data_IF_257074575233
#
_entry.id   IF_257074575233
#
_cell.length_a   1.000
_cell.length_b   1.000
_cell.length_c   1.000
_cell.angle_alpha   90.00
_cell.angle_beta   90.00
_cell.angle_gamma   90.00
#
_symmetry.space_group_name_H-M   'P 1'
#
loop_
_entity.id
_entity.type
_entity.pdbx_description
1 polymer ?
#
# COMPACT_ATOMS: atom_id res chain seq x y z
N UNK A 1 26.42 -1.98 8.18
CA UNK A 1 25.23 -2.91 8.04
C UNK A 1 24.19 -3.00 9.12
N UNK A 2 24.60 -2.88 10.81
CA UNK A 2 23.69 -3.08 11.62
C UNK A 2 22.70 -1.88 11.84
N UNK A 3 22.84 -0.70 11.25
CA UNK A 3 22.06 0.63 10.66
C UNK A 3 20.76 -0.27 10.06
N UNK A 4 21.21 -0.45 8.79
CA UNK A 4 20.16 -1.41 7.94
C UNK A 4 19.21 -2.45 8.58
N UNK A 5 19.61 -3.36 8.99
CA UNK A 5 18.99 -4.20 10.23
C UNK A 5 17.47 -3.73 11.02
N UNK A 6 18.25 -2.55 11.87
CA UNK A 6 17.64 -2.05 13.01
C UNK A 6 16.60 -1.04 12.13
N UNK A 7 16.54 -0.38 11.38
CA UNK A 7 15.46 0.41 10.29
C UNK A 7 14.69 -0.94 9.68
N UNK A 8 15.21 -1.64 9.30
CA UNK A 8 13.72 -2.81 8.23
C UNK A 8 12.98 -3.24 9.70
N UNK A 9 14.02 -3.65 11.20
CA UNK A 9 13.20 -4.24 11.97
C UNK A 9 11.99 -2.74 12.83
N UNK A 10 12.63 -1.67 12.69
CA UNK A 10 11.65 -0.82 13.31
C UNK A 10 10.52 -0.38 12.11
N UNK A 11 10.60 -0.86 10.96
CA UNK A 11 8.99 -0.89 9.84
C UNK A 11 8.55 -2.02 10.02
N UNK A 12 9.00 -2.79 10.23
CA UNK A 12 7.84 -4.17 10.77
C UNK A 12 7.52 -4.29 12.08
N UNK A 13 8.14 -4.09 13.00
CA UNK A 13 7.46 -3.52 14.42
C UNK A 13 6.29 -2.68 14.64
N UNK A 14 5.90 -1.59 13.69
CA UNK A 14 5.58 -0.42 13.09
C UNK A 14 5.94 0.45 14.85
N UNK A 15 7.42 0.49 15.58
CA UNK A 15 7.54 1.23 16.49
C UNK A 15 8.12 3.18 15.75
N UNK A 16 7.81 3.25 14.57
CA UNK A 16 8.03 3.98 13.61
C UNK A 16 7.12 5.30 14.60
N UNK A 17 7.14 5.50 15.83
CA UNK A 17 6.57 6.13 16.27
C UNK A 17 5.68 7.98 15.53
N UNK A 18 4.57 7.45 15.83
CA UNK A 18 3.67 8.82 14.93
C UNK A 18 3.81 10.20 15.59
N UNK A 19 4.74 10.22 16.77
CA UNK A 19 5.31 11.37 17.14
C UNK A 19 5.93 11.99 16.20
N UNK A 20 6.28 11.60 15.23
CA UNK A 20 7.01 12.07 13.94
C UNK A 20 6.24 12.05 12.53
N UNK A 21 4.44 12.08 12.94
CA UNK A 21 4.01 12.16 12.24
C UNK A 21 3.18 13.00 11.74
N UNK A 22 2.29 13.17 13.38
CA UNK A 22 1.24 13.89 13.65
C UNK A 22 1.43 15.09 14.57
N UNK A 23 2.61 16.25 14.81
CA UNK A 23 2.72 17.16 15.06
C UNK A 23 2.63 18.26 14.11
N UNK A 24 1.61 18.98 13.86
CA UNK A 24 1.45 20.23 13.73
C UNK A 24 2.49 21.47 13.82
N UNK A 25 3.52 21.97 13.66
CA UNK A 25 4.84 22.19 13.44
C UNK A 25 5.25 22.83 12.31
N UNK A 26 5.32 22.73 11.27
CA UNK A 26 5.36 23.08 10.15
C UNK A 26 5.34 24.58 10.04
N UNK A 27 5.51 25.28 11.28
CA UNK A 27 5.49 26.59 11.45
C UNK A 27 6.46 27.12 11.24
N UNK A 28 7.19 27.57 10.33
CA UNK A 28 7.66 29.15 10.27
C UNK A 28 8.93 29.24 10.80
N UNK A 29 9.76 28.40 11.45
CA UNK A 29 11.42 28.63 12.02
C UNK A 29 12.45 27.72 11.60
N UNK A 30 12.58 26.86 10.37
CA UNK A 30 13.48 26.17 10.19
C UNK A 30 14.14 26.31 8.69
N UNK A 31 14.30 27.41 8.23
CA UNK A 31 15.07 27.69 6.95
C UNK A 31 16.12 27.56 6.68
N UNK A 32 16.78 27.07 8.05
CA UNK A 32 18.31 26.55 7.76
C UNK A 32 19.02 25.24 7.90
N UNK A 33 18.50 24.49 7.79
CA UNK A 33 19.09 22.77 8.03
C UNK A 33 18.68 21.88 6.52
N UNK A 34 18.72 22.26 5.34
CA UNK A 34 18.41 22.19 4.07
C UNK A 34 18.58 20.42 3.57
N UNK A 35 19.78 20.37 3.78
CA UNK A 35 20.45 19.31 3.34
C UNK A 35 20.17 17.92 3.84
N UNK A 36 20.02 17.07 5.10
CA UNK A 36 20.42 16.22 5.67
C UNK A 36 18.97 16.14 5.96
N UNK A 37 17.99 16.78 6.42
CA UNK A 37 16.27 16.96 6.50
C UNK A 37 15.23 16.25 5.57
N UNK A 38 15.79 16.93 4.38
CA UNK A 38 15.01 16.32 2.86
C UNK A 38 15.21 15.02 2.60
N UNK A 39 15.96 14.21 3.08
CA UNK A 39 16.29 12.59 2.27
C UNK A 39 15.67 12.15 3.66
N UNK A 40 15.49 12.11 5.01
CA UNK A 40 14.83 12.15 5.75
C UNK A 40 13.24 11.90 5.00
N UNK A 41 13.05 13.20 5.78
CA UNK A 41 11.53 12.84 4.77
C UNK A 41 11.17 12.39 3.75
N UNK A 42 12.04 12.81 2.49
CA UNK A 42 11.63 11.92 1.45
C UNK A 42 11.51 9.97 1.44
N UNK A 43 12.34 9.53 2.36
CA UNK A 43 12.22 8.26 2.61
C UNK A 43 11.14 7.99 3.57
N UNK A 44 10.59 8.82 4.28
CA UNK A 44 9.35 8.49 5.28
C UNK A 44 8.00 8.86 4.15
N UNK A 45 8.03 9.69 3.34
CA UNK A 45 6.86 9.67 2.17
C UNK A 45 6.60 8.37 1.49
N UNK A 46 8.31 8.40 0.90
CA UNK A 46 8.17 7.18 0.15
C UNK A 46 8.11 5.48 1.09
N UNK A 47 8.13 5.76 2.39
CA UNK A 47 7.37 4.47 3.20
C UNK A 47 6.19 4.68 3.69
N UNK A 48 5.38 5.45 3.26
CA UNK A 48 3.98 5.91 3.97
C UNK A 48 3.36 5.54 2.78
N UNK A 49 4.08 6.34 1.70
CA UNK A 49 2.66 5.35 -0.50
C UNK A 49 3.12 4.03 -0.10
N UNK A 50 4.74 3.25 -0.13
CA UNK A 50 4.80 1.82 0.13
C UNK A 50 3.65 1.10 0.68
N UNK A 51 3.65 1.25 2.09
CA UNK A 51 3.18 0.99 2.57
C UNK A 51 1.55 1.14 2.42
N UNK A 52 0.87 2.13 2.15
CA UNK A 52 -0.43 2.05 1.56
C UNK A 52 -0.87 1.17 0.38
N UNK A 53 0.26 1.41 -0.25
CA UNK A 53 0.09 0.55 -1.82
C UNK A 53 0.33 -0.78 -1.62
N UNK A 54 1.08 -0.93 -0.56
CA UNK A 54 1.37 -2.41 -0.19
C UNK A 54 -0.34 -3.18 0.43
N UNK A 55 -1.15 -2.46 1.56
CA UNK A 55 -1.97 -2.22 1.89
C UNK A 55 -3.40 -2.64 0.82
N UNK A 56 -3.56 -1.49 -0.32
CA UNK A 56 -4.33 -1.71 -1.45
C UNK A 56 -3.76 -3.10 -2.43
N UNK A 57 -2.58 -3.53 -2.34
CA UNK A 57 -2.28 -4.89 -2.75
C UNK A 57 -2.51 -5.76 -2.23
N UNK A 58 -2.89 -5.92 -1.00
CA UNK A 58 -3.12 -7.28 -0.24
C UNK A 58 -4.74 -7.16 -0.24
N UNK A 59 -5.34 -6.76 -0.76
CA UNK A 59 -7.06 -6.10 -0.49
C UNK A 59 -7.15 -7.65 -1.51
N UNK A 60 -8.90 -8.31 -1.25
CA UNK A 60 -8.83 -9.84 -1.73
C UNK A 60 -9.43 -9.48 -3.04
N UNK A 61 -9.16 -8.69 -4.34
CA UNK A 61 -9.70 -8.34 -5.65
C UNK A 61 -8.63 -9.41 -6.44
N UNK A 62 -9.70 -10.06 -7.11
CA UNK A 62 -8.59 -11.27 -8.25
C UNK A 62 -7.53 -10.77 -9.00
N UNK A 63 -7.67 -9.56 -9.03
CA UNK A 63 -6.93 -8.93 -10.02
C UNK A 63 -5.19 -8.18 -9.33
N UNK A 64 -5.59 -8.17 -7.97
CA UNK A 64 -4.77 -7.91 -7.20
C UNK A 64 -3.51 -9.01 -6.47
N UNK A 65 -2.41 -8.97 -6.16
CA UNK A 65 -1.89 -9.83 -5.62
C UNK A 65 -2.29 -10.66 -4.20
N UNK A 66 -3.18 -9.71 -3.74
CA UNK A 66 -4.41 -10.16 -2.66
C UNK A 66 -5.56 -11.12 -2.68
N UNK A 67 -5.65 -11.12 -4.33
CA UNK A 67 -6.41 -12.02 -4.84
C UNK A 67 -6.48 -13.28 -4.81
N UNK A 68 -4.58 -13.38 -5.43
CA UNK A 68 -3.71 -14.80 -5.32
C UNK A 68 -3.39 -15.05 -3.58
N UNK A 69 -3.55 -14.53 -2.74
CA UNK A 69 -2.96 -15.14 -1.19
C UNK A 69 -4.71 -15.57 -1.26
N UNK A 70 -5.50 -15.17 -1.64
CA UNK A 70 -7.23 -15.58 -0.79
C UNK A 70 -7.19 -17.11 -2.03
N UNK A 71 -7.17 -16.86 -2.77
CA UNK A 71 -7.34 -18.04 -3.35
C UNK A 71 -6.60 -19.27 -2.90
N UNK A 72 -5.31 -18.85 -2.55
CA UNK A 72 -4.40 -20.32 -1.95
C UNK A 72 -4.71 -20.27 -0.66
N UNK A 73 -5.74 -19.48 0.20
CA UNK A 73 -6.27 -19.54 1.50
C UNK A 73 -7.30 -20.45 1.24
N UNK A 74 -8.15 -20.29 0.61
CA UNK A 74 -9.08 -21.27 -0.01
C UNK A 74 -8.68 -22.61 -0.51
N UNK A 75 -7.93 -22.95 -0.84
CA UNK A 75 -7.15 -24.35 -1.56
C UNK A 75 -6.61 -24.69 -0.04
N UNK A 76 -6.02 -24.03 0.53
CA UNK A 76 -5.68 -24.35 2.12
C UNK A 76 -6.62 -25.11 2.72
N UNK A 77 -7.96 -24.09 2.93
CA UNK A 77 -9.22 -24.56 3.40
C UNK A 77 -9.85 -25.54 3.20
N UNK A 78 -10.04 -25.69 1.86
CA UNK A 78 -10.65 -26.67 0.83
C UNK A 78 -9.87 -27.77 0.53
N UNK A 79 -8.72 -27.75 0.67
CA UNK A 79 -7.42 -29.34 0.63
C UNK A 79 -7.29 -29.45 -0.65
N UNK A 80 -7.81 -28.60 -1.61
CA UNK A 80 -7.76 -28.83 -3.41
C UNK A 80 -7.69 -27.68 -3.71
N UNK A 81 -7.42 -27.68 -5.18
CA UNK A 81 -7.03 -26.17 -6.36
C UNK A 81 -8.36 -25.79 -5.96
N UNK A 82 -8.31 -24.60 -6.54
CA UNK A 82 -9.50 -23.62 -7.22
C UNK A 82 -9.31 -24.26 -8.73
N UNK A 83 -10.94 -24.20 -8.74
CA UNK A 83 -10.72 -24.91 -10.62
C UNK A 83 -10.69 -23.46 -11.47
N UNK A 84 -9.85 -23.48 -12.42
CA UNK A 84 -9.52 -22.50 -13.51
C UNK A 84 -10.57 -21.21 -13.97
N UNK A 85 -11.89 -22.69 -14.23
CA UNK A 85 -13.15 -21.63 -14.67
C UNK A 85 -13.68 -20.68 -13.36
N UNK A 86 -13.27 -21.08 -12.49
CA UNK A 86 -13.65 -20.21 -11.25
C UNK A 86 -12.48 -18.82 -11.02
N UNK A 87 -11.40 -18.96 -10.96
CA UNK A 87 -10.40 -18.32 -11.33
C UNK A 87 -10.76 -17.73 -12.58
N UNK A 88 -10.66 -17.94 -13.56
CA UNK A 88 -11.27 -17.27 -14.83
C UNK A 88 -12.24 -16.18 -14.54
N UNK A 89 -13.66 -16.19 -14.46
CA UNK A 89 -14.50 -16.11 -14.25
C UNK A 89 -14.43 -14.69 -12.97
N UNK A 90 -13.45 -15.14 -11.85
CA UNK A 90 -13.06 -14.03 -10.60
C UNK A 90 -11.83 -12.81 -11.29
N UNK A 91 -11.23 -13.51 -12.18
CA UNK A 91 -10.48 -12.64 -12.80
C UNK A 91 -11.28 -11.32 -13.78
N UNK A 92 -12.18 -12.09 -14.66
CA UNK A 92 -12.89 -11.31 -15.89
C UNK A 92 -13.92 -10.58 -15.01
N UNK A 93 -14.84 -11.00 -13.75
CA UNK A 93 -15.24 -10.13 -13.05
C UNK A 93 -14.62 -9.02 -12.59
N UNK A 94 -13.59 -9.37 -11.60
CA UNK A 94 -12.39 -8.30 -10.77
C UNK A 94 -11.61 -7.57 -11.95
N UNK A 95 -11.45 -7.54 -12.99
CA UNK A 95 -11.01 -6.60 -14.40
C UNK A 95 -12.19 -5.66 -14.77
N UNK A 96 -13.24 -6.28 -14.92
CA UNK A 96 -14.24 -5.08 -15.64
C UNK A 96 -14.36 -4.42 -14.40
N UNK A 97 -14.65 -4.46 -12.81
CA UNK A 97 -14.98 -4.21 -11.52
C UNK A 97 -13.72 -3.02 -11.58
N UNK A 98 -12.50 -2.93 -11.35
CA UNK A 98 -11.54 -2.46 -11.16
C UNK A 98 -11.48 -1.65 -12.10
N UNK A 99 -11.78 -1.49 -13.81
CA UNK A 99 -11.67 -0.59 -14.62
C UNK A 99 -12.78 0.53 -14.35
N UNK A 100 -13.82 -0.06 -13.98
CA UNK A 100 -15.18 1.03 -13.73
C UNK A 100 -14.83 1.45 -12.47
N UNK A 101 -14.52 0.83 -11.15
CA UNK A 101 -13.79 1.77 -10.20
C UNK A 101 -12.60 2.59 -10.65
N UNK A 102 -11.63 2.54 -11.43
CA UNK A 102 -10.74 3.75 -11.97
C UNK A 102 -11.46 4.47 -12.67
N UNK A 103 -11.92 4.00 -13.71
CA UNK A 103 -12.50 5.32 -14.45
C UNK A 103 -13.48 6.36 -13.23
N UNK A 104 -14.48 5.72 -12.52
CA UNK A 104 -15.00 6.58 -11.97
C UNK A 104 -14.31 7.47 -10.70
N UNK A 105 -13.22 6.36 -10.39
CA UNK A 105 -12.19 7.66 -9.85
C UNK A 105 -11.69 8.76 -10.35
N UNK A 106 -11.37 8.33 -11.57
CA UNK A 106 -10.45 9.72 -12.17
C UNK A 106 -11.25 10.67 -12.50
N UNK A 107 -12.65 10.11 -12.82
CA UNK A 107 -13.89 10.79 -13.06
C UNK A 107 -14.08 12.04 -11.85
N UNK A 108 -13.86 11.34 -10.62
CA UNK A 108 -14.27 12.00 -9.54
C UNK A 108 -13.19 13.00 -9.51
N UNK A 109 -11.59 12.79 -9.75
CA UNK A 109 -10.76 13.58 -9.17
C UNK A 109 -10.04 14.52 -10.27
N UNK A 110 -11.08 14.60 -11.55
CA UNK A 110 -10.88 15.72 -12.47
C UNK A 110 -12.17 16.58 -11.88
N UNK A 111 -13.43 16.17 -11.77
CA UNK A 111 -14.57 16.71 -11.22
C UNK A 111 -14.14 17.27 -9.83
N UNK A 112 -13.42 17.17 -9.20
CA UNK A 112 -12.71 17.75 -7.59
C UNK A 112 -12.04 18.87 -8.41
N UNK A 113 -11.14 19.31 -9.48
CA UNK A 113 -10.06 20.13 -10.15
C UNK A 113 -11.00 21.14 -10.37
#
# INVERSE_FOLDING_TARGET
MSLTVRMLGKLITGDVKLNNLSGRSLSLRGLECQRSFGLIYYLMFLALISVNLGIINLFPLPVLDGGHLLFLAIEKLKGGPVSERVQDFSYRIGSILLVLLMGLALFNDFSRL
#
